data_IF_917287337538
#
_entry.id   IF_917287337538
#
_cell.length_a   1.000
_cell.length_b   1.000
_cell.length_c   1.000
_cell.angle_alpha   90.00
_cell.angle_beta   90.00
_cell.angle_gamma   90.00
#
_symmetry.space_group_name_H-M   'P 1'
#
loop_
_entity.id
_entity.type
_entity.pdbx_description
1 polymer ?
#
# COMPACT_ATOMS: atom_id res chain seq x y z
N UNK A 1 11.24 -21.26 -19.22
CA UNK A 1 11.94 -19.84 -19.36
C UNK A 1 10.79 -19.00 -18.88
N UNK A 2 10.09 -18.72 -19.60
CA UNK A 2 8.45 -17.52 -19.62
C UNK A 2 8.16 -18.05 -17.60
N UNK A 3 8.07 -19.03 -17.71
CA UNK A 3 6.72 -18.82 -16.13
C UNK A 3 7.98 -18.91 -15.09
N UNK A 4 8.77 -19.05 -15.25
CA UNK A 4 10.06 -18.25 -13.69
C UNK A 4 10.07 -16.80 -13.74
N UNK A 5 10.33 -16.57 -15.24
CA UNK A 5 10.10 -14.89 -15.30
C UNK A 5 8.60 -14.32 -14.81
N UNK A 6 7.62 -15.27 -14.65
CA UNK A 6 6.57 -14.98 -14.76
C UNK A 6 6.11 -14.86 -12.98
N UNK A 7 6.58 -15.96 -12.14
CA UNK A 7 6.52 -16.12 -10.78
C UNK A 7 7.42 -15.08 -10.39
N UNK A 8 8.82 -14.82 -10.92
CA UNK A 8 9.93 -14.08 -10.15
C UNK A 8 8.98 -12.53 -10.32
N UNK A 9 8.29 -11.58 -11.36
CA UNK A 9 7.61 -10.60 -11.77
C UNK A 9 6.55 -10.35 -10.87
N UNK A 10 5.28 -11.60 -10.16
CA UNK A 10 4.42 -11.87 -9.52
C UNK A 10 4.71 -12.18 -8.29
N UNK A 11 5.93 -12.19 -7.71
CA UNK A 11 6.39 -12.09 -6.15
C UNK A 11 6.57 -10.79 -6.17
N UNK A 12 7.63 -9.94 -6.74
CA UNK A 12 7.46 -9.05 -6.79
C UNK A 12 6.41 -7.52 -6.89
N UNK A 13 5.71 -7.67 -7.02
CA UNK A 13 4.27 -7.06 -7.41
C UNK A 13 3.71 -7.28 -6.38
N UNK A 14 3.33 -8.88 -5.75
CA UNK A 14 2.90 -9.33 -4.89
C UNK A 14 3.33 -8.65 -3.53
N UNK A 15 5.08 -8.44 -3.50
CA UNK A 15 5.53 -8.07 -2.31
C UNK A 15 5.23 -6.28 -2.09
N UNK A 16 5.15 -5.83 -3.09
CA UNK A 16 4.94 -4.73 -3.17
C UNK A 16 3.44 -3.75 -2.65
N UNK A 17 2.94 -4.82 -3.33
CA UNK A 17 0.96 -4.54 -3.08
C UNK A 17 0.66 -4.82 -1.37
N UNK A 18 1.64 -6.08 -0.93
CA UNK A 18 1.64 -6.44 0.44
C UNK A 18 2.35 -5.27 1.62
N UNK A 19 2.89 -4.63 0.94
CA UNK A 19 3.66 -3.63 1.78
C UNK A 19 2.58 -2.27 1.48
N UNK A 20 1.83 -1.74 0.57
CA UNK A 20 0.90 -1.26 0.44
C UNK A 20 -0.30 -1.68 1.38
N UNK A 21 -0.64 -3.16 0.98
CA UNK A 21 -1.62 -3.66 1.65
C UNK A 21 -1.91 -3.56 3.46
N UNK A 22 -0.57 -3.59 3.48
CA UNK A 22 0.28 -3.74 5.33
C UNK A 22 -0.05 -2.18 5.55
N UNK A 23 0.40 -0.93 5.09
CA UNK A 23 0.14 0.18 5.61
C UNK A 23 -1.28 0.80 5.71
N UNK A 24 -2.42 0.58 4.50
CA UNK A 24 -3.57 0.79 4.84
C UNK A 24 -4.38 -0.47 6.11
N UNK A 25 -3.83 -1.76 6.11
CA UNK A 25 -4.20 -2.36 6.96
C UNK A 25 -4.17 -1.74 9.00
N UNK A 26 -3.14 -1.34 9.24
CA UNK A 26 -2.36 -0.78 10.21
C UNK A 26 -3.25 0.14 10.57
N UNK A 27 -3.38 1.44 9.76
CA UNK A 27 -4.39 2.45 9.93
C UNK A 27 -5.78 2.42 9.82
N UNK A 28 -6.67 1.12 8.88
CA UNK A 28 -7.87 0.31 9.58
C UNK A 28 -7.82 -0.30 10.65
N UNK A 29 -6.49 -1.21 11.37
CA UNK A 29 -6.72 -1.43 12.48
C UNK A 29 -6.99 -0.76 13.40
N UNK A 30 -6.54 0.34 13.73
CA UNK A 30 -6.65 1.39 14.84
C UNK A 30 -7.71 1.97 14.71
N UNK A 31 -8.31 2.51 13.39
CA UNK A 31 -9.28 3.68 13.33
C UNK A 31 -10.60 2.87 12.72
N UNK A 32 -10.80 1.65 12.24
CA UNK A 32 -11.40 0.85 11.56
C UNK A 32 -11.82 1.70 10.29
N UNK A 33 -11.15 2.48 9.56
CA UNK A 33 -11.31 3.50 8.30
C UNK A 33 -10.73 3.52 7.39
N UNK A 34 -11.56 3.17 5.81
CA UNK A 34 -10.70 3.41 4.91
C UNK A 34 -9.89 4.59 4.76
N UNK A 35 -8.56 4.81 4.43
CA UNK A 35 -8.24 5.80 4.19
C UNK A 35 -8.17 5.89 2.11
N UNK A 36 -8.63 6.54 1.58
CA UNK A 36 -8.44 6.68 0.03
C UNK A 36 -7.10 7.47 -0.15
N UNK A 37 -6.87 8.44 0.86
CA UNK A 37 -5.61 9.72 0.58
C UNK A 37 -4.25 8.93 0.53
N UNK A 38 -4.50 7.86 1.53
CA UNK A 38 -3.02 6.93 1.57
C UNK A 38 -2.22 6.81 0.17
N UNK A 39 -2.89 6.61 -0.98
CA UNK A 39 -2.22 6.79 -2.22
C UNK A 39 -1.42 7.44 -2.64
N UNK A 40 -2.16 9.05 -1.79
CA UNK A 40 -1.35 10.10 -2.32
C UNK A 40 -0.18 10.10 -1.78
N UNK A 41 0.35 9.88 -0.66
CA UNK A 41 1.75 9.23 -0.15
C UNK A 41 2.58 8.98 -1.06
N UNK A 42 2.46 7.81 -2.26
CA UNK A 42 3.08 6.96 -2.94
C UNK A 42 3.34 8.51 -3.89
N UNK A 43 1.88 9.11 -4.86
CA UNK A 43 2.04 10.29 -5.87
C UNK A 43 3.34 11.54 -5.10
N UNK A 44 3.32 11.94 -4.06
CA UNK A 44 3.68 13.07 -3.48
C UNK A 44 5.52 12.60 -3.32
N UNK A 45 5.46 11.19 -2.71
CA UNK A 45 6.91 10.85 -2.89
C UNK A 45 7.39 10.78 -4.30
N UNK A 46 6.60 10.23 -5.35
CA UNK A 46 7.26 10.21 -6.81
C UNK A 46 7.74 11.57 -6.89
N UNK A 47 6.97 13.06 -6.75
CA UNK A 47 7.12 13.83 -7.31
C UNK A 47 7.94 14.61 -6.67
N UNK A 48 8.52 14.36 -5.11
CA UNK A 48 9.30 14.91 -4.15
C UNK A 48 10.67 14.17 -5.32
N UNK A 49 10.68 13.07 -5.50
CA UNK A 49 12.16 12.50 -6.41
C UNK A 49 12.16 13.10 -7.77
N UNK A 50 11.61 13.54 -8.54
CA UNK A 50 11.29 14.21 -9.53
C UNK A 50 11.73 16.01 -9.31
N UNK A 51 11.32 16.42 -8.60
CA UNK A 51 11.45 17.92 -7.98
C UNK A 51 13.07 17.92 -7.58
N UNK A 52 13.59 16.75 -6.78
CA UNK A 52 15.18 16.72 -6.34
C UNK A 52 16.03 15.89 -7.15
N UNK A 53 15.78 15.94 -8.52
CA UNK A 53 16.00 15.37 -9.51
C UNK A 53 18.21 15.73 -9.74
N UNK A 54 18.29 16.48 -9.31
CA UNK A 54 19.58 17.63 -9.63
C UNK A 54 20.32 17.00 -8.17
N UNK A 55 19.84 16.60 -7.48
CA UNK A 55 20.36 16.17 -6.21
C UNK A 55 20.94 14.75 -6.03
N UNK A 56 21.64 14.79 -5.06
CA UNK A 56 22.81 13.33 -4.70
C UNK A 56 21.34 12.24 -4.19
N UNK A 57 21.53 11.08 -5.20
CA UNK A 57 20.68 10.01 -4.50
C UNK A 57 19.97 10.32 -2.95
N UNK A 58 21.14 10.03 -1.83
CA UNK A 58 20.61 10.02 -1.06
C UNK A 58 19.94 11.36 -0.23
N UNK A 59 20.19 12.09 -1.04
CA UNK A 59 19.20 13.54 -0.41
C UNK A 59 17.79 13.23 -1.18
N UNK A 60 17.67 12.85 -2.43
CA UNK A 60 16.37 12.12 -3.25
C UNK A 60 15.78 11.21 -2.00
N UNK A 61 16.49 10.07 -1.62
CA UNK A 61 15.53 9.40 -0.88
C UNK A 61 15.46 9.91 0.46
N UNK A 62 15.73 10.57 1.25
CA UNK A 62 15.68 10.88 2.29
C UNK A 62 14.71 12.23 2.40
N UNK A 63 14.69 13.07 1.37
CA UNK A 63 13.39 13.80 1.15
C UNK A 63 12.16 13.46 0.32
N UNK A 64 11.93 12.47 -0.14
CA UNK A 64 11.24 11.27 -0.41
C UNK A 64 10.11 10.61 0.52
N UNK A 65 10.94 10.20 1.80
CA UNK A 65 11.01 9.37 2.62
C UNK A 65 9.81 10.64 4.22
N UNK A 66 10.93 11.86 4.17
CA UNK A 66 10.38 13.11 4.94
C UNK A 66 8.87 13.51 4.39
N UNK A 67 9.14 13.73 3.06
CA UNK A 67 7.85 14.10 2.87
C UNK A 67 6.62 13.02 3.15
N UNK A 68 6.81 11.97 2.23
CA UNK A 68 5.88 10.82 2.51
C UNK A 68 5.59 10.74 3.73
N UNK A 69 6.05 10.93 5.01
CA UNK A 69 5.98 10.97 6.70
C UNK A 69 5.35 12.36 6.93
N UNK A 70 5.52 13.12 6.45
CA UNK A 70 5.04 14.41 6.85
C UNK A 70 2.94 14.21 6.13
N UNK A 71 3.40 14.29 5.11
CA UNK A 71 2.00 14.21 4.81
C UNK A 71 1.35 13.27 5.41
N UNK A 72 1.53 11.96 5.84
CA UNK A 72 0.59 10.85 6.12
C UNK A 72 0.69 12.04 7.75
N UNK A 73 1.39 12.26 8.88
CA UNK A 73 1.36 13.34 10.16
C UNK A 73 0.28 14.14 9.78
N UNK A 74 0.49 14.70 8.70
CA UNK A 74 -0.61 15.90 8.21
C UNK A 74 -1.98 15.29 7.96
N UNK A 75 -2.01 14.45 7.22
CA UNK A 75 -3.32 13.64 7.00
C UNK A 75 -3.93 12.95 8.86
N UNK A 76 -2.92 12.57 9.33
CA UNK A 76 -3.40 12.15 10.69
C UNK A 76 -4.29 13.45 11.77
N UNK A 77 -3.66 14.23 11.47
CA UNK A 77 -4.41 16.17 11.92
C UNK A 77 -5.39 16.30 11.28
N UNK A 78 -5.48 16.59 10.71
CA UNK A 78 -6.91 16.71 9.46
C UNK A 78 -7.56 15.17 10.41
N UNK A 79 -7.56 14.21 10.25
CA UNK A 79 -8.77 13.53 10.36
C UNK A 79 -8.97 13.39 11.81
N UNK A 80 -8.57 13.99 12.75
CA UNK A 80 -8.71 14.13 14.17
C UNK A 80 -9.98 14.22 14.34
N UNK A 81 -10.42 15.71 14.29
CA UNK A 81 -12.08 15.94 14.38
C UNK A 81 -12.87 15.14 13.93
N UNK A 82 -12.74 14.57 12.60
CA UNK A 82 -13.82 13.40 11.88
C UNK A 82 -13.91 12.29 12.47
N UNK A 83 -13.27 11.87 14.02
CA UNK A 83 -12.63 10.45 14.41
C UNK A 83 -14.34 10.49 15.34
N UNK A 84 -14.87 11.27 15.19
CA UNK A 84 -16.17 11.19 15.88
C UNK A 84 -17.44 11.10 14.60
N UNK A 85 -16.98 11.43 13.91
CA UNK A 85 -17.94 11.30 12.48
C UNK A 85 -18.40 9.63 12.11
N UNK A 86 -19.38 9.70 11.33
CA UNK A 86 -19.61 8.21 10.90
C UNK A 86 -18.87 7.98 9.55
N UNK A 87 -18.67 6.30 9.62
CA UNK A 87 -17.83 5.53 8.95
C UNK A 87 -17.93 6.34 7.38
N UNK A 88 -19.48 6.70 6.95
CA UNK A 88 -19.89 7.37 5.74
C UNK A 88 -18.74 8.70 5.20
N UNK A 89 -18.93 9.38 6.43
CA UNK A 89 -18.05 10.87 6.75
C UNK A 89 -16.95 11.03 6.35
N UNK A 90 -16.27 9.59 7.34
CA UNK A 90 -14.76 9.96 6.97
C UNK A 90 -14.40 9.25 5.68
N UNK A 91 -15.42 8.11 5.20
CA UNK A 91 -15.24 7.94 4.12
C UNK A 91 -15.36 8.62 3.07
N UNK A 92 -16.00 9.72 2.56
CA UNK A 92 -16.02 11.23 1.85
C UNK A 92 -15.10 11.53 2.44
N UNK A 93 -14.69 11.83 3.48
CA UNK A 93 -13.28 13.34 3.89
C UNK A 93 -11.91 12.45 3.11
N UNK A 94 -11.54 11.14 3.45
CA UNK A 94 -10.68 10.61 3.35
C UNK A 94 -10.56 10.59 0.90
N UNK A 95 -11.95 10.81 0.50
CA UNK A 95 -11.96 10.67 -0.91
C UNK A 95 -11.71 12.31 -1.67
N UNK A 96 -12.13 13.08 -0.34
CA UNK A 96 -12.01 14.28 -0.83
C UNK A 96 -10.74 15.34 -0.47
N UNK A 97 -10.33 14.09 0.33
CA UNK A 97 -8.80 15.10 0.46
C UNK A 97 -8.44 14.31 -0.60
N UNK A 98 -8.07 12.98 -1.29
CA UNK A 98 -7.29 12.40 -2.37
C UNK A 98 -7.58 13.30 -3.81
N UNK A 99 -8.76 13.53 -3.73
CA UNK A 99 -9.34 13.97 -5.19
C UNK A 99 -8.89 15.88 -4.93
N UNK A 100 -8.47 16.81 -3.78
CA UNK A 100 -8.03 17.47 -3.71
C UNK A 100 -6.56 17.67 -3.96
N UNK A 101 -5.95 16.46 -3.00
CA UNK A 101 -4.57 16.53 -3.75
C UNK A 101 -4.10 15.77 -5.02
N UNK A 102 -4.97 15.52 -5.48
CA UNK A 102 -4.71 15.22 -7.02
C UNK A 102 -4.72 16.05 -8.03
N UNK A 103 -5.82 16.98 -8.01
CA UNK A 103 -6.36 18.07 -8.16
C UNK A 103 -5.28 19.22 -8.46
N UNK A 104 -4.76 19.86 -7.01
CA UNK A 104 -3.16 20.38 -6.38
C UNK A 104 -2.42 20.19 -7.59
N UNK A 105 -1.86 19.14 -7.36
CA UNK A 105 -1.03 18.35 -8.27
C UNK A 105 -1.20 18.54 -9.67
N UNK A 106 -2.21 18.16 -10.27
CA UNK A 106 -2.57 18.76 -11.78
C UNK A 106 -2.93 19.84 -11.87
N UNK A 107 -3.18 20.86 -11.50
CA UNK A 107 -2.91 22.84 -11.29
C UNK A 107 -1.74 22.60 -11.57
N UNK A 108 -0.31 21.95 -10.53
CA UNK A 108 1.01 22.65 -10.58
C UNK A 108 1.75 21.93 -11.72
N UNK A 109 1.22 21.08 -12.27
CA UNK A 109 2.50 19.92 -13.10
C UNK A 109 1.88 19.83 -14.30
N UNK A 110 0.57 19.86 -14.71
CA UNK A 110 -0.74 19.62 -15.50
C UNK A 110 -0.71 18.37 -15.75
N UNK A 111 -1.28 17.52 -17.33
CA UNK A 111 -2.16 16.20 -17.21
C UNK A 111 -0.89 15.90 -18.29
N UNK A 112 0.20 16.05 -18.53
CA UNK A 112 1.06 15.05 -19.57
C UNK A 112 2.14 14.10 -18.33
N UNK A 113 1.95 14.40 -17.04
CA UNK A 113 2.77 13.32 -16.38
C UNK A 113 4.24 13.43 -16.59
N UNK A 114 5.34 13.51 -15.26
CA UNK A 114 6.94 13.88 -15.62
C UNK A 114 8.12 12.65 -14.83
N UNK A 115 8.91 12.99 -15.77
CA UNK A 115 9.86 11.72 -15.72
C UNK A 115 10.61 11.65 -14.41
N UNK A 116 10.90 10.94 -13.65
CA UNK A 116 11.28 10.58 -12.33
C UNK A 116 12.70 11.27 -12.49
N UNK A 117 13.67 10.18 -13.80
CA UNK A 117 14.90 9.53 -13.46
C UNK A 117 15.54 9.21 -12.61
N UNK A 118 15.14 8.46 -11.51
CA UNK A 118 15.63 7.51 -10.78
C UNK A 118 16.66 5.97 -10.55
N UNK A 119 17.42 6.26 -10.60
CA UNK A 119 18.20 5.22 -10.64
C UNK A 119 18.19 4.28 -11.88
N UNK A 120 18.31 4.78 -13.30
CA UNK A 120 17.69 3.85 -13.84
C UNK A 120 18.33 2.85 -14.48
N UNK A 121 19.70 2.56 -13.95
CA UNK A 121 20.60 1.51 -13.99
C UNK A 121 20.09 0.39 -13.28
N UNK A 122 19.31 0.16 -12.40
CA UNK A 122 18.50 -0.78 -11.32
C UNK A 122 17.05 -1.05 -12.76
N UNK A 123 16.86 -0.99 -13.74
CA UNK A 123 15.72 -1.09 -14.49
C UNK A 123 16.48 -2.26 -15.42
N UNK A 124 17.57 -2.17 -15.64
CA UNK A 124 18.33 -2.76 -17.01
C UNK A 124 18.18 -4.10 -15.86
N UNK A 125 17.87 -5.26 -17.42
CA UNK A 125 18.06 -6.46 -17.10
C UNK A 125 19.15 -6.84 -17.35
N UNK A 126 19.63 -7.88 -15.85
CA UNK A 126 20.36 -9.11 -16.09
C UNK A 126 19.81 -10.14 -17.12
N UNK A 127 20.41 -10.72 -18.00
CA UNK A 127 20.34 -12.35 -18.48
C UNK A 127 21.30 -12.90 -17.27
N UNK A 128 20.50 -13.88 -16.85
CA UNK A 128 21.02 -15.15 -15.81
C UNK A 128 20.27 -16.25 -16.60
N UNK A 129 21.17 -17.40 -17.46
CA UNK A 129 20.99 -18.71 -18.09
C UNK A 129 19.49 -18.67 -18.32
N UNK A 130 19.11 -17.15 -19.71
CA UNK A 130 17.68 -17.10 -20.26
C UNK A 130 17.02 -16.35 -19.29
N UNK A 131 17.21 -16.22 -18.26
CA UNK A 131 15.89 -15.48 -17.79
C UNK A 131 16.52 -13.78 -17.44
N UNK A 132 15.59 -13.07 -18.17
CA UNK A 132 15.71 -11.39 -18.12
C UNK A 132 15.24 -11.18 -16.87
N UNK A 133 15.82 -10.67 -15.58
CA UNK A 133 15.45 -10.16 -14.25
C UNK A 133 16.31 -8.86 -14.49
N UNK A 134 15.39 -7.98 -13.92
CA UNK A 134 16.05 -6.29 -13.64
C UNK A 134 15.88 -6.40 -12.20
N UNK A 135 17.09 -6.23 -11.94
CA UNK A 135 18.02 -5.47 -11.33
C UNK A 135 16.84 -5.11 -9.78
N UNK A 136 16.05 -4.15 -10.12
CA UNK A 136 14.66 -3.50 -9.11
C UNK A 136 13.50 -4.55 -9.23
N UNK A 137 13.23 -5.59 -9.74
CA UNK A 137 12.80 -6.51 -9.63
C UNK A 137 13.19 -7.61 -8.12
N UNK A 138 14.70 -8.03 -8.25
CA UNK A 138 14.77 -8.58 -7.17
C UNK A 138 15.15 -7.74 -6.11
N UNK A 139 15.79 -6.36 -6.25
CA UNK A 139 15.90 -5.70 -4.81
C UNK A 139 13.85 -5.41 -4.50
N UNK A 140 13.21 -5.19 -4.80
CA UNK A 140 11.97 -5.16 -4.39
C UNK A 140 11.79 -6.50 -3.53
N UNK A 141 11.90 -7.40 -4.51
CA UNK A 141 11.59 -8.86 -3.28
C UNK A 141 12.18 -8.77 -2.19
N UNK A 142 13.27 -8.79 -2.08
CA UNK A 142 14.32 -8.53 -1.35
C UNK A 142 13.87 -7.29 0.00
N UNK A 143 14.06 -6.09 -0.76
CA UNK A 143 13.88 -5.31 0.33
C UNK A 143 12.18 -5.27 0.70
N UNK A 144 11.62 -5.62 -0.01
CA UNK A 144 10.08 -5.72 0.41
C UNK A 144 9.96 -7.16 1.29
N UNK A 145 10.58 -8.09 1.31
CA UNK A 145 10.02 -8.92 2.18
C UNK A 145 11.10 -8.73 3.72
N UNK A 146 12.18 -7.91 3.89
CA UNK A 146 12.62 -7.72 4.76
C UNK A 146 12.00 -6.40 5.82
N UNK A 147 11.21 -5.39 4.99
CA UNK A 147 9.93 -4.71 5.54
C UNK A 147 8.81 -5.15 5.87
N UNK A 148 8.44 -5.77 5.23
CA UNK A 148 7.51 -7.25 6.03
C UNK A 148 7.70 -8.33 6.85
N UNK A 149 8.98 -8.40 7.10
CA UNK A 149 9.50 -9.48 8.19
C UNK A 149 9.99 -8.25 9.55
N UNK A 150 10.19 -7.20 8.93
CA UNK A 150 10.78 -6.11 10.32
C UNK A 150 8.96 -5.52 10.84
N UNK A 151 8.33 -5.37 9.98
CA UNK A 151 7.28 -4.87 10.57
C UNK A 151 6.36 -6.11 11.27
N UNK A 152 6.22 -7.57 10.94
CA UNK A 152 5.57 -8.50 11.85
C UNK A 152 6.80 -8.68 12.81
N UNK A 153 7.91 -8.67 12.94
CA UNK A 153 8.69 -8.54 14.09
C UNK A 153 7.85 -7.35 15.65
N UNK A 154 7.91 -6.10 14.72
CA UNK A 154 7.24 -4.46 15.01
C UNK A 154 6.34 -4.83 16.14
N UNK A 155 5.40 -5.47 15.06
CA UNK A 155 3.80 -5.64 15.54
C UNK A 155 3.56 -6.92 16.89
N UNK A 156 4.49 -8.39 16.46
CA UNK A 156 4.44 -8.80 17.09
C UNK A 156 5.61 -8.97 18.31
N UNK A 157 6.45 -8.41 18.61
CA UNK A 157 7.32 -8.14 19.72
C UNK A 157 7.49 -7.06 20.29
N UNK A 158 7.00 -6.12 20.04
CA UNK A 158 6.97 -4.80 20.52
C UNK A 158 6.18 -4.29 21.40
N UNK A 159 6.58 -3.38 22.71
CA UNK A 159 5.57 -2.37 22.77
C UNK A 159 4.37 -2.11 22.58
N UNK A 160 5.25 -1.21 21.27
CA UNK A 160 3.97 -0.60 20.59
C UNK A 160 3.03 -1.27 19.71
N UNK A 161 3.99 -2.55 19.25
CA UNK A 161 2.52 -3.93 18.56
C UNK A 161 2.02 -4.24 19.24
N UNK A 162 2.15 -3.96 21.03
CA UNK A 162 1.01 -4.87 22.21
C UNK A 162 -0.26 -3.50 22.50
N UNK A 163 0.56 -2.44 22.09
CA UNK A 163 -0.54 -1.61 22.16
C UNK A 163 -1.42 -0.81 20.93
N UNK A 164 -0.72 -1.39 19.75
CA UNK A 164 -1.83 -1.30 18.50
C UNK A 164 -2.45 -2.33 18.41
N UNK A 165 -2.59 -3.49 18.81
CA UNK A 165 -3.11 -4.55 18.77
C UNK A 165 -4.18 -4.49 19.57
N UNK A 166 -3.87 -3.92 20.56
CA UNK A 166 -5.08 -3.46 21.78
C UNK A 166 -6.04 -2.48 21.54
N UNK A 167 -5.26 -1.43 21.08
CA UNK A 167 -6.38 -0.07 20.16
C UNK A 167 -7.05 -1.13 19.31
N UNK A 168 -6.38 -2.16 18.34
CA UNK A 168 -7.30 -2.50 17.15
C UNK A 168 -8.33 -3.79 17.83
N UNK A 169 -8.38 -4.24 19.21
CA UNK A 169 -9.16 -5.05 19.38
C UNK A 169 -10.63 -4.85 19.72
N UNK A 170 -10.02 -3.57 20.96
CA UNK A 170 -10.87 -2.14 21.90
C UNK A 170 -10.58 -1.38 22.03
N UNK A 171 -10.81 -0.19 21.22
CA UNK A 171 -9.72 1.15 21.19
C UNK A 171 -10.50 1.63 22.47
N UNK A 172 -11.94 1.64 23.20
CA UNK A 172 -12.23 1.99 24.36
C UNK A 172 -11.60 1.30 25.82
N UNK A 173 -11.82 0.21 25.86
CA UNK A 173 -11.04 -0.25 26.86
C UNK A 173 -9.43 -0.11 26.93
N UNK A 174 -8.88 0.12 25.65
CA UNK A 174 -7.54 0.39 25.42
C UNK A 174 -7.28 1.24 26.34
N UNK A 175 -7.76 2.28 25.90
CA UNK A 175 -8.16 4.04 26.60
C UNK A 175 -8.20 4.03 27.81
N UNK A 176 -9.11 3.00 28.57
CA UNK A 176 -9.28 2.90 30.51
C UNK A 176 -8.00 1.99 30.49
N UNK A 177 -7.66 1.11 30.07
CA UNK A 177 -6.47 0.59 30.40
C UNK A 177 -4.71 1.55 30.81
N UNK A 178 -5.25 2.85 30.38
CA UNK A 178 -3.71 3.78 29.71
C UNK A 178 -3.18 3.59 28.96
N UNK A 179 -3.75 2.96 27.31
CA UNK A 179 -3.19 3.10 26.21
C UNK A 179 -3.26 4.24 25.52
N UNK A 180 -1.95 5.10 25.29
CA UNK A 180 -2.12 6.65 24.41
C UNK A 180 -2.57 6.41 23.21
N UNK A 181 -4.02 5.98 22.76
CA UNK A 181 -4.60 5.65 21.57
C UNK A 181 -4.07 6.71 20.23
N UNK A 182 -4.05 8.06 20.92
CA UNK A 182 -3.26 9.69 20.10
C UNK A 182 -2.37 8.93 19.48
N UNK A 183 -1.02 8.32 20.45
CA UNK A 183 0.21 8.18 19.91
C UNK A 183 0.38 6.73 19.01
N UNK A 184 -0.84 5.96 19.45
CA UNK A 184 -0.47 5.06 18.73
C UNK A 184 -1.49 4.77 17.11
N UNK A 185 -2.20 5.81 16.83
CA UNK A 185 -2.71 6.45 15.67
C UNK A 185 -1.42 6.94 14.72
N UNK A 186 -0.56 7.68 15.31
CA UNK A 186 0.29 8.74 14.56
C UNK A 186 1.45 7.26 14.46
N UNK A 187 1.71 6.08 15.30
CA UNK A 187 2.89 5.44 14.82
C UNK A 187 2.24 4.57 13.75
N UNK A 188 0.64 4.65 13.92
CA UNK A 188 0.10 3.72 12.99
C UNK A 188 0.86 4.19 11.37
N UNK A 189 0.07 5.50 11.51
CA UNK A 189 0.71 6.60 9.80
C UNK A 189 2.01 6.83 9.90
N UNK A 190 2.81 6.86 10.74
CA UNK A 190 4.45 7.00 10.07
C UNK A 190 4.74 5.00 9.82
N UNK A 191 4.50 4.55 10.39
CA UNK A 191 4.91 2.78 9.94
C UNK A 191 4.39 2.92 8.80
N UNK A 192 3.13 3.44 8.46
CA UNK A 192 1.86 2.89 6.98
C UNK A 192 3.39 3.71 5.88
N UNK A 193 3.46 5.19 6.44
CA UNK A 193 4.25 5.91 5.46
C UNK A 193 5.60 5.43 5.32
N UNK A 194 5.74 5.19 6.41
CA UNK A 194 7.83 4.39 6.05
C UNK A 194 7.66 3.22 4.82
N UNK A 195 6.33 2.27 5.28
CA UNK A 195 6.33 1.00 4.36
C UNK A 195 5.94 1.61 3.02
N UNK A 196 5.05 2.70 2.34
CA UNK A 196 4.31 3.20 1.66
C UNK A 196 5.48 4.11 0.76
N UNK A 197 6.57 4.69 1.25
CA UNK A 197 7.94 5.52 1.16
C UNK A 197 8.56 3.94 0.64
N UNK A 198 8.57 3.28 0.79
CA UNK A 198 10.17 1.98 0.25
C UNK A 198 9.05 1.69 -1.13
N UNK A 199 8.05 1.31 -1.07
CA UNK A 199 6.89 1.50 -2.32
C UNK A 199 7.31 2.31 -3.22
N UNK A 200 7.25 3.83 -3.37
CA UNK A 200 7.09 4.73 -3.87
C UNK A 200 8.96 5.04 -4.48
N UNK A 201 9.47 4.43 -3.74
CA UNK A 201 10.91 4.43 -4.23
C UNK A 201 11.54 2.98 -5.23
N UNK A 202 10.73 2.17 -4.86
CA UNK A 202 10.84 1.04 -6.35
C UNK A 202 9.99 1.14 -7.29
N UNK A 203 8.63 1.60 -7.32
CA UNK A 203 8.07 2.06 -8.42
C UNK A 203 8.71 3.16 -9.53
N UNK A 204 8.93 4.19 -8.72
CA UNK A 204 10.01 5.15 -9.44
C UNK A 204 10.88 4.71 -10.34
N UNK A 205 11.78 3.83 -10.18
CA UNK A 205 12.46 3.19 -10.68
C UNK A 205 12.02 2.20 -11.83
N UNK A 206 10.66 1.47 -11.44
CA UNK A 206 9.86 0.35 -12.50
C UNK A 206 8.97 1.84 -13.46
N UNK A 207 8.39 2.44 -12.87
CA UNK A 207 7.63 3.12 -13.57
C UNK A 207 8.25 5.02 -13.39
N UNK A 208 8.85 5.15 -14.61
CA UNK A 208 9.41 6.18 -14.35
C UNK A 208 9.08 7.31 -14.18
N UNK A 209 7.60 7.24 -15.13
CA UNK A 209 6.30 8.46 -15.33
C UNK A 209 5.70 8.60 -14.44
N UNK A 210 5.82 9.71 -13.88
CA UNK A 210 4.44 9.94 -12.38
C UNK A 210 3.40 10.80 -12.80
N UNK A 211 2.37 10.75 -12.48
CA UNK A 211 1.19 11.77 -13.19
C UNK A 211 0.22 12.07 -12.04
N UNK A 212 -0.57 13.05 -11.44
CA UNK A 212 -1.16 13.34 -10.27
C UNK A 212 -2.11 12.10 -9.63
N UNK A 213 -2.37 11.21 -10.99
CA UNK A 213 -3.12 9.85 -9.91
C UNK A 213 -2.12 8.48 -9.71
N UNK A 214 -0.63 8.88 -9.91
CA UNK A 214 -0.24 7.85 -9.83
C UNK A 214 -0.14 7.02 -9.14
N UNK A 215 0.15 7.34 -7.62
CA UNK A 215 -0.43 6.25 -6.09
C UNK A 215 -2.01 5.80 -6.33
N UNK A 216 -2.82 6.67 -7.37
CA UNK A 216 -4.09 6.17 -6.77
C UNK A 216 -4.38 4.80 -7.63
N UNK A 217 -3.77 4.38 -8.69
CA UNK A 217 -3.71 2.98 -9.38
C UNK A 217 -3.18 2.07 -8.82
N UNK A 218 -2.33 2.64 -8.08
CA UNK A 218 -1.43 1.19 -7.04
C UNK A 218 -2.42 0.95 -5.45
N UNK A 219 -3.13 2.25 -5.26
CA UNK A 219 -4.15 2.89 -3.84
C UNK A 219 -5.14 1.26 -3.99
N UNK A 220 -5.76 1.22 -5.42
CA UNK A 220 -7.09 0.53 -5.68
C UNK A 220 -6.74 -0.60 -5.45
N UNK A 221 -6.27 -1.52 -6.30
CA UNK A 221 -5.97 -2.74 -6.11
C UNK A 221 -5.17 -3.76 -4.75
N UNK A 222 -4.55 -2.97 -4.23
CA UNK A 222 -3.84 -3.09 -2.72
C UNK A 222 -5.26 -3.06 -2.00
N UNK A 223 -6.28 -2.40 -2.10
CA UNK A 223 -7.01 -2.10 -1.32
C UNK A 223 -8.38 -3.19 -1.65
N UNK A 224 -8.55 -3.20 -2.48
CA UNK A 224 -9.19 -4.88 -2.69
C UNK A 224 -8.18 -5.71 -2.78
N UNK A 225 -6.68 -6.08 -2.13
CA UNK A 225 -6.13 -6.92 -1.81
C UNK A 225 -6.68 -6.99 0.14
N UNK A 226 -6.41 -5.74 0.52
CA UNK A 226 -6.73 -6.05 1.49
C UNK A 226 -8.51 -6.38 2.42
N UNK A 227 -9.36 -6.09 1.31
CA UNK A 227 -10.83 -6.36 1.51
C UNK A 227 -10.67 -7.85 1.32
N UNK A 228 -10.36 -8.41 -0.06
CA UNK A 228 -10.15 -9.63 -0.16
C UNK A 228 -9.49 -10.88 0.69
N UNK A 229 -8.19 -10.23 1.53
CA UNK A 229 -7.72 -10.30 2.72
C UNK A 229 -8.75 -10.61 4.05
N UNK A 230 -9.55 -9.90 4.36
CA UNK A 230 -10.27 -10.04 5.07
C UNK A 230 -9.66 -8.19 6.01
N UNK A 231 -11.24 -7.32 6.07
CA UNK A 231 -10.54 -6.42 7.02
C UNK A 231 -10.83 -6.47 8.31
N UNK A 232 -9.59 -5.85 8.60
CA UNK A 232 -9.47 -5.83 10.75
C UNK A 232 -8.43 -6.67 10.64
N UNK A 233 -8.09 -7.40 10.07
CA UNK A 233 -6.53 -8.50 10.43
C UNK A 233 -5.61 -8.63 9.45
N UNK A 234 -4.59 -7.64 10.04
CA UNK A 234 -3.63 -7.21 9.34
C UNK A 234 -2.55 -8.00 8.55
N UNK A 235 -2.50 -9.69 9.25
CA UNK A 235 -1.68 -10.44 8.39
C UNK A 235 -2.35 -10.54 7.14
N UNK A 236 -4.22 -11.55 7.12
CA UNK A 236 -4.89 -11.62 6.43
C UNK A 236 -4.51 -10.27 4.87
N UNK A 237 -4.97 -8.77 5.61
CA UNK A 237 -4.60 -8.25 4.42
C UNK A 237 -3.63 -7.98 4.18
N UNK A 238 -2.32 -8.17 4.51
CA UNK A 238 -1.22 -8.29 3.63
C UNK A 238 -0.98 -9.23 2.72
N UNK A 239 -1.84 -10.54 3.38
CA UNK A 239 -1.84 -12.06 2.05
C UNK A 239 -1.95 -11.53 1.53
N UNK A 240 -3.48 -10.46 1.16
CA UNK A 240 -4.53 -10.67 0.23
C UNK A 240 -4.27 -9.20 -0.53
N UNK A 241 -2.83 -8.37 -0.24
CA UNK A 241 -2.74 -7.80 -1.39
C UNK A 241 -1.16 -8.43 -1.89
N UNK A 242 -0.61 -9.32 -1.37
CA UNK A 242 0.45 -9.87 -1.97
C UNK A 242 -0.42 -10.88 -2.82
N UNK A 243 -1.53 -11.58 -2.84
CA UNK A 243 -1.92 -12.37 -3.62
C UNK A 243 -2.71 -11.42 -4.88
N UNK A 244 -3.38 -10.58 -4.87
CA UNK A 244 -3.87 -9.58 -5.62
C UNK A 244 -2.63 -9.15 -6.35
N UNK A 245 -1.20 -8.51 -6.18
CA UNK A 245 -0.42 -8.91 -7.00
C UNK A 245 0.28 -9.27 -7.30
N UNK A 246 0.20 -10.75 -7.30
CA UNK A 246 0.98 -11.82 -8.06
C UNK A 246 -0.57 -12.24 -8.91
N UNK A 247 -1.54 -11.98 -8.94
CA UNK A 247 -2.32 -12.60 -9.46
C UNK A 247 -2.66 -11.64 -10.61
N UNK A 248 -2.32 -10.15 -10.52
CA UNK A 248 -2.40 -9.07 -11.41
C UNK A 248 -1.24 -9.74 -12.46
N UNK A 249 0.09 -9.63 -12.27
CA UNK A 249 1.11 -10.17 -13.16
C UNK A 249 0.70 -11.54 -13.98
N UNK A 250 0.49 -12.80 -12.98
CA UNK A 250 0.03 -14.00 -13.71
C UNK A 250 -0.95 -13.89 -14.89
N UNK A 251 -2.23 -13.17 -14.77
CA UNK A 251 -3.49 -12.62 -15.63
C UNK A 251 -2.78 -12.38 -16.55
N UNK A 252 -2.13 -10.71 -16.36
CA UNK A 252 -1.27 -10.16 -17.41
C UNK A 252 -0.32 -11.49 -18.78
N UNK A 253 0.13 -12.44 -17.93
CA UNK A 253 0.99 -12.90 -18.33
C UNK A 253 -0.15 -14.06 -19.40
N UNK A 254 -1.17 -14.46 -19.01
CA UNK A 254 -1.98 -15.29 -20.09
C UNK A 254 -2.91 -14.57 -21.02
N UNK A 255 -3.37 -13.63 -20.53
CA UNK A 255 -3.99 -12.59 -21.37
C UNK A 255 -3.16 -12.03 -22.75
N UNK A 256 -4.32 -12.27 -24.19
CA UNK A 256 -3.15 -11.78 -25.08
C UNK A 256 -3.06 -10.02 -25.19
N UNK A 257 -2.11 -9.64 -25.61
CA UNK A 257 -1.63 -8.04 -26.03
C UNK A 257 -2.62 -7.24 -26.22
N UNK A 258 -3.93 -7.34 -27.17
CA UNK A 258 -4.86 -6.97 -27.25
C UNK A 258 -6.09 -6.60 -26.41
N UNK A 259 -6.14 -8.06 -25.27
CA UNK A 259 -7.12 -8.07 -24.04
C UNK A 259 -5.93 -7.62 -23.00
N UNK A 260 -5.55 -7.05 -23.22
CA UNK A 260 -5.10 -6.51 -21.17
C UNK A 260 -5.76 -5.01 -20.91
N UNK A 261 -6.30 -4.66 -22.11
CA UNK A 261 -6.93 -3.90 -21.26
C UNK A 261 -7.99 -3.90 -20.45
N UNK A 262 -8.60 -4.91 -20.58
CA UNK A 262 -9.71 -5.75 -19.53
C UNK A 262 -9.07 -6.73 -18.21
N UNK A 263 -7.72 -6.18 -17.70
CA UNK A 263 -6.74 -6.70 -17.08
C UNK A 263 -8.25 -6.35 -15.52
N UNK A 264 -7.55 -5.03 -15.04
CA UNK A 264 -8.18 -4.51 -13.94
C UNK A 264 -9.60 -5.10 -13.93
N UNK A 265 -10.65 -4.78 -15.20
CA UNK A 265 -11.65 -5.70 -15.20
C UNK A 265 -11.80 -7.00 -14.84
N UNK A 266 -11.18 -7.91 -15.32
CA UNK A 266 -11.12 -9.24 -15.05
C UNK A 266 -10.71 -9.49 -13.56
N UNK A 267 -9.91 -8.68 -13.50
CA UNK A 267 -9.43 -9.13 -11.80
C UNK A 267 -10.34 -8.71 -10.71
N UNK A 268 -11.06 -7.33 -10.88
CA UNK A 268 -12.21 -7.01 -9.99
C UNK A 268 -13.47 -7.61 -10.18
N UNK A 269 -13.75 -8.65 -11.29
CA UNK A 269 -14.92 -9.32 -11.29
C UNK A 269 -13.97 -11.12 -10.64
N UNK A 270 -12.75 -11.32 -10.69
CA UNK A 270 -12.40 -12.25 -9.82
C UNK A 270 -12.74 -11.98 -8.56
N UNK A 271 -12.82 -10.98 -8.32
CA UNK A 271 -12.48 -10.36 -6.67
C UNK A 271 -14.28 -10.42 -6.24
N UNK A 272 -14.99 -9.88 -6.94
CA UNK A 272 -16.22 -9.53 -6.68
C UNK A 272 -17.03 -11.84 -6.39
N UNK A 273 -16.62 -12.11 -7.39
CA UNK A 273 -16.89 -13.88 -7.05
C UNK A 273 -16.12 -14.19 -5.92
N UNK A 274 -14.95 -13.85 -5.73
CA UNK A 274 -14.01 -14.29 -4.23
C UNK A 274 -15.08 -14.10 -3.54
N UNK A 275 -15.61 -12.72 -3.07
CA UNK A 275 -16.06 -12.27 -2.10
C UNK A 275 -18.06 -12.53 -1.79
N UNK A 276 -18.51 -13.41 -2.96
CA UNK A 276 -19.85 -13.38 -3.13
C UNK A 276 -19.66 -15.30 -2.27
N UNK A 277 -18.58 -15.56 -2.77
CA UNK A 277 -18.53 -17.18 -1.94
C UNK A 277 -17.68 -17.38 -0.33
N UNK A 278 -17.11 -16.19 -0.91
CA UNK A 278 -16.26 -15.50 1.47
C UNK A 278 -16.55 -14.23 1.43
N UNK A 279 -17.81 -13.67 1.96
CA UNK A 279 -17.95 -12.76 2.46
C UNK A 279 -16.89 -12.31 3.39
N UNK A 280 -16.58 -12.82 4.38
CA UNK A 280 -15.25 -12.93 5.63
C UNK A 280 -14.18 -12.42 5.44
N UNK A 281 -13.89 -12.68 3.25
CA UNK A 281 -12.38 -12.67 3.01
C UNK A 281 -11.53 -14.18 2.89
N UNK A 282 -10.63 -14.54 2.26
CA UNK A 282 -9.81 -15.43 1.76
C UNK A 282 -9.57 -15.93 3.44
N UNK A 283 -8.66 -15.37 3.71
CA UNK A 283 -8.10 -15.98 4.57
C UNK A 283 -8.79 -15.60 6.20
N UNK A 284 -10.16 -15.13 6.13
CA UNK A 284 -10.75 -15.10 7.54
C UNK A 284 -11.29 -16.44 8.13
N UNK A 285 -10.94 -16.61 8.99
CA UNK A 285 -10.43 -17.52 9.77
C UNK A 285 -12.62 -17.61 10.44
N UNK A 286 -12.77 -18.61 10.27
CA UNK A 286 -14.45 -18.33 10.92
C UNK A 286 -14.05 -18.60 12.41
N UNK A 287 -13.84 -17.28 13.69
CA UNK A 287 -14.11 -17.89 14.89
C UNK A 287 -16.02 -18.11 14.90
N UNK A 288 -16.30 -19.22 15.24
CA UNK A 288 -17.55 -19.77 16.05
C UNK A 288 -17.71 -19.21 17.36
N UNK A 289 -18.04 -17.54 17.31
CA UNK A 289 -18.47 -17.45 18.36
C UNK A 289 -19.86 -17.64 18.69
N UNK A 290 -20.37 -18.79 19.26
CA UNK A 290 -21.56 -19.62 19.50
C UNK A 290 -21.94 -18.32 19.92
N UNK A 291 -23.07 -17.82 19.31
CA UNK A 291 -24.11 -16.77 19.87
C UNK A 291 -24.88 -17.69 21.62
N UNK A 292 -24.03 -18.07 22.41
CA UNK A 292 -24.78 -18.18 23.82
C UNK A 292 -25.87 -17.72 23.65
N UNK A 293 -27.20 -17.64 23.42
CA UNK A 293 -28.41 -16.83 23.94
C UNK A 293 -28.13 -16.86 25.62
#
# INVERSE_FOLDING_TARGET
MALIQTLIDSIALGVLYALVAMGIGLVFGVMRLVNFAHGELITFGAYTLFLTRQAPVAVRVLAAIAVVVVLALVMEFVYRPLRRATAAAMLTATFAASFLLQNALLLIFGTQGETIGFLPELNQAIDIADLRVRWVTLIAIVVGGVMLAAMGWILGRTSIGLQMRAAAADFRTAQILGVRTQRVIRIAFVLGAVLTAVVTLMLAVQRPLVTPNYGFLILVPALVGVVVGGLGRLVPATLGGFVIGFATVVLSSVLPSGSRVFLNGLLFTVVIVVLLLRPDGLFAHRSRVAERV
#
